data_IF_615256750964
#
_entry.id   IF_615256750964
#
_cell.length_a   1.000
_cell.length_b   1.000
_cell.length_c   1.000
_cell.angle_alpha   90.00
_cell.angle_beta   90.00
_cell.angle_gamma   90.00
#
_symmetry.space_group_name_H-M   'P 1'
#
loop_
_entity.id
_entity.type
_entity.pdbx_description
1 polymer ?
#
# COMPACT_ATOMS: atom_id res chain seq x y z
N UNK A 1 -17.63 -9.81 -14.29
CA UNK A 1 -19.29 -10.24 -14.01
C UNK A 1 -19.87 -8.25 -14.79
N UNK A 2 -20.26 -8.73 -15.50
CA UNK A 2 -21.11 -7.04 -16.71
C UNK A 2 -22.82 -7.63 -16.26
N UNK A 3 -23.17 -6.75 -15.94
CA UNK A 3 -25.11 -6.19 -16.10
C UNK A 3 -25.31 -7.08 -17.68
N UNK A 4 -26.84 -7.26 -17.56
CA UNK A 4 -26.97 -7.83 -19.11
C UNK A 4 -28.15 -6.21 -19.37
N UNK A 5 -28.39 -5.60 -18.37
CA UNK A 5 -28.66 -3.82 -19.06
C UNK A 5 -28.44 -2.95 -18.11
N UNK A 6 -27.91 -2.15 -18.58
CA UNK A 6 -27.49 -0.88 -18.45
C UNK A 6 -28.64 0.48 -18.26
N UNK A 7 -28.91 0.64 -16.33
CA UNK A 7 -30.10 1.31 -16.37
C UNK A 7 -30.33 2.66 -17.57
N UNK A 8 -31.39 3.33 -17.10
CA UNK A 8 -31.58 4.22 -18.43
C UNK A 8 -31.42 5.74 -17.50
N UNK A 9 -31.15 5.90 -16.05
CA UNK A 9 -30.54 6.50 -15.31
C UNK A 9 -29.62 5.78 -14.31
N UNK A 10 -29.03 7.00 -13.58
CA UNK A 10 -28.65 6.63 -11.87
C UNK A 10 -28.36 8.00 -11.53
N UNK A 11 -28.33 7.63 -10.26
CA UNK A 11 -27.99 8.69 -8.95
C UNK A 11 -26.33 9.12 -9.26
N UNK A 12 -25.93 8.21 -9.62
CA UNK A 12 -24.21 8.21 -9.26
C UNK A 12 -23.58 7.34 -10.46
N UNK A 13 -23.04 8.19 -11.08
CA UNK A 13 -22.09 7.30 -12.30
C UNK A 13 -20.78 7.46 -11.98
N UNK A 14 -19.94 6.26 -11.65
CA UNK A 14 -18.59 5.88 -11.33
C UNK A 14 -17.78 5.47 -12.95
N UNK A 15 -16.74 5.96 -13.22
CA UNK A 15 -16.19 5.50 -14.62
C UNK A 15 -14.45 5.05 -13.88
N UNK A 16 -14.50 3.66 -14.74
CA UNK A 16 -13.02 3.03 -14.33
C UNK A 16 -13.52 2.37 -12.78
N UNK A 17 -13.52 1.01 -13.44
CA UNK A 17 -13.56 0.01 -12.10
C UNK A 17 -12.67 -0.29 -11.11
N UNK A 18 -11.43 0.18 -11.04
CA UNK A 18 -10.12 -0.03 -10.72
C UNK A 18 -10.63 0.32 -9.16
N UNK A 19 -9.50 -0.02 -8.31
CA UNK A 19 -9.60 0.12 -6.79
C UNK A 19 -10.14 1.02 -5.81
N UNK A 20 -9.77 2.07 -6.72
CA UNK A 20 -10.49 3.47 -6.54
C UNK A 20 -12.49 3.47 -6.64
N UNK A 21 -12.29 3.26 -8.23
CA UNK A 21 -13.63 2.97 -8.58
C UNK A 21 -14.62 2.23 -7.39
N UNK A 22 -14.06 1.46 -7.42
CA UNK A 22 -14.47 -0.22 -6.49
C UNK A 22 -14.49 0.60 -4.93
N UNK A 23 -13.29 1.11 -4.14
CA UNK A 23 -13.93 2.18 -3.02
C UNK A 23 -14.74 2.82 -3.04
N UNK A 24 -14.89 4.11 -4.24
CA UNK A 24 -15.81 4.99 -3.56
C UNK A 24 -17.14 4.36 -3.80
N UNK A 25 -17.70 3.51 -5.10
CA UNK A 25 -18.88 2.42 -4.77
C UNK A 25 -19.18 1.85 -3.20
N UNK A 26 -18.10 1.09 -3.18
CA UNK A 26 -18.72 0.52 -2.23
C UNK A 26 -18.83 1.27 -0.53
N UNK A 27 -17.62 2.48 -0.57
CA UNK A 27 -18.69 3.36 0.71
C UNK A 27 -19.68 4.51 0.40
N UNK A 28 -19.64 5.01 -0.69
CA UNK A 28 -21.14 5.25 -1.43
C UNK A 28 -22.42 4.04 -0.58
N UNK A 29 -22.26 2.54 -1.11
CA UNK A 29 -23.03 2.19 -0.72
C UNK A 29 -23.18 1.80 0.53
N UNK A 30 -22.03 1.92 1.56
CA UNK A 30 -22.03 1.77 3.00
C UNK A 30 -22.74 3.13 3.72
N UNK A 31 -22.77 3.94 3.35
CA UNK A 31 -23.25 5.24 3.81
C UNK A 31 -24.85 5.26 3.53
N UNK A 32 -25.02 4.74 2.06
CA UNK A 32 -26.19 5.01 1.94
C UNK A 32 -27.40 4.24 2.89
N UNK A 33 -26.90 2.87 2.98
CA UNK A 33 -27.40 1.50 3.78
C UNK A 33 -27.56 1.87 5.42
N UNK A 34 -26.28 2.37 5.88
CA UNK A 34 -26.49 3.39 7.05
C UNK A 34 -27.24 4.51 7.44
N UNK A 35 -28.00 5.16 6.42
CA UNK A 35 -28.34 6.41 6.75
C UNK A 35 -30.01 5.90 6.20
N UNK A 36 -30.35 4.20 5.77
CA UNK A 36 -31.49 4.19 5.17
C UNK A 36 -32.04 4.43 3.83
N UNK A 37 -30.91 5.09 2.75
CA UNK A 37 -31.20 5.60 1.49
C UNK A 37 -30.74 4.48 0.90
N UNK A 38 -31.42 5.32 -0.34
CA UNK A 38 -31.51 4.15 -1.73
C UNK A 38 -30.62 4.29 -3.03
N UNK A 39 -29.87 4.51 -3.28
CA UNK A 39 -29.39 5.12 -4.78
C UNK A 39 -28.79 3.93 -5.71
N UNK A 40 -28.88 4.47 -6.88
CA UNK A 40 -28.57 3.57 -8.06
C UNK A 40 -27.30 4.17 -8.48
N UNK A 41 -26.20 3.30 -8.18
CA UNK A 41 -24.65 3.38 -8.37
C UNK A 41 -24.47 2.51 -9.25
N UNK A 42 -23.81 3.41 -10.89
CA UNK A 42 -23.32 2.45 -11.84
C UNK A 42 -21.73 2.82 -11.93
N UNK A 43 -21.08 1.51 -12.19
CA UNK A 43 -19.90 1.67 -12.41
C UNK A 43 -19.64 1.31 -14.54
N UNK A 44 -18.79 2.18 -14.85
CA UNK A 44 -18.41 1.85 -16.17
C UNK A 44 -17.29 1.58 -16.34
N UNK A 45 -16.60 0.49 -16.74
CA UNK A 45 -15.78 -0.26 -17.36
C UNK A 45 -15.28 0.04 -18.87
N UNK A 46 -14.19 0.33 -19.31
CA UNK A 46 -14.41 0.10 -20.47
C UNK A 46 -13.38 -1.25 -21.21
N UNK A 47 -13.33 -1.84 -20.45
CA UNK A 47 -12.31 -3.31 -20.66
C UNK A 47 -13.23 -4.31 -19.45
N UNK A 48 -12.60 -4.87 -18.92
CA UNK A 48 -12.76 -6.03 -18.00
C UNK A 48 -12.52 -5.22 -16.64
N UNK A 49 -13.40 -6.20 -15.35
CA UNK A 49 -13.16 -5.29 -14.10
C UNK A 49 -11.51 -5.45 -13.95
N UNK A 50 -11.14 -3.98 -13.06
CA UNK A 50 -10.15 -4.15 -12.92
C UNK A 50 -9.14 -4.03 -13.33
N UNK A 51 -8.90 -4.66 -14.75
CA UNK A 51 -7.95 -4.84 -15.97
C UNK A 51 -7.28 -3.93 -16.09
N UNK A 52 -7.24 -2.34 -15.38
CA UNK A 52 -6.77 -1.55 -15.83
C UNK A 52 -5.17 -1.26 -14.71
N UNK A 53 -4.86 -0.15 -14.50
CA UNK A 53 -3.51 -0.59 -13.35
C UNK A 53 -3.87 -1.12 -11.97
N UNK A 54 -4.93 -1.38 -11.50
CA UNK A 54 -5.31 -2.41 -10.35
C UNK A 54 -4.70 -4.21 -11.09
N UNK A 55 -5.62 -4.19 -11.88
CA UNK A 55 -5.13 -5.93 -11.99
C UNK A 55 -3.99 -6.40 -12.96
N UNK A 56 -2.88 -5.46 -13.11
CA UNK A 56 -1.54 -5.43 -13.69
C UNK A 56 -0.54 -5.10 -12.05
N UNK A 57 -1.52 -4.39 -10.62
CA UNK A 57 -0.39 -4.36 -9.73
C UNK A 57 0.23 -5.67 -9.39
N UNK A 58 1.55 -5.69 -8.70
CA UNK A 58 1.91 -7.05 -8.61
C UNK A 58 1.67 -7.38 -6.88
N UNK A 59 0.39 -6.94 -6.70
CA UNK A 59 -0.41 -7.17 -5.70
C UNK A 59 0.24 -6.76 -3.90
N UNK A 60 1.24 -6.36 -4.50
CA UNK A 60 2.18 -5.33 -3.09
C UNK A 60 0.75 -3.90 -2.71
N UNK A 61 0.58 -3.99 -1.41
CA UNK A 61 0.44 -2.84 -0.05
C UNK A 61 0.79 -2.38 0.75
N UNK A 62 1.97 -2.08 0.20
CA UNK A 62 3.39 -1.60 1.29
C UNK A 62 3.05 0.04 1.02
N UNK A 63 3.59 0.73 2.12
CA UNK A 63 4.20 1.61 2.40
C UNK A 63 5.20 2.16 2.53
N UNK A 64 6.44 2.89 1.91
CA UNK A 64 7.60 3.21 2.68
C UNK A 64 7.76 4.65 2.62
N UNK A 65 7.48 4.61 4.84
CA UNK A 65 7.23 5.65 5.30
C UNK A 65 8.48 6.74 5.17
N UNK A 66 9.56 6.00 5.26
CA UNK A 66 10.82 7.18 5.41
C UNK A 66 10.79 7.76 3.85
N UNK A 67 10.89 7.50 2.50
CA UNK A 67 11.23 7.80 1.50
C UNK A 67 9.83 8.87 1.13
N UNK A 68 8.29 8.34 1.68
CA UNK A 68 7.38 9.07 1.18
C UNK A 68 7.66 10.34 1.92
N UNK A 69 7.43 10.40 3.70
CA UNK A 69 7.76 11.41 3.97
C UNK A 69 8.46 12.68 3.90
N UNK A 70 9.69 12.24 3.37
CA UNK A 70 11.44 12.91 2.55
C UNK A 70 10.37 13.68 1.71
N UNK A 71 10.05 12.79 0.75
CA UNK A 71 9.27 13.39 -0.75
C UNK A 71 8.16 14.69 -0.06
N UNK A 72 7.31 14.27 0.51
CA UNK A 72 6.30 15.25 1.03
C UNK A 72 6.69 16.72 1.68
N UNK A 73 7.59 16.14 2.60
CA UNK A 73 8.34 17.43 3.29
C UNK A 73 8.94 18.58 2.69
N UNK A 74 9.59 18.20 0.95
CA UNK A 74 10.05 19.21 0.02
C UNK A 74 8.82 19.63 -0.76
N UNK A 75 7.50 19.48 -0.65
CA UNK A 75 6.44 19.88 -1.44
C UNK A 75 5.36 20.60 -0.63
N UNK A 76 5.17 19.93 0.85
CA UNK A 76 4.17 20.31 1.63
C UNK A 76 4.87 21.09 3.39
N UNK A 77 4.30 21.79 3.57
CA UNK A 77 4.13 22.14 5.25
C UNK A 77 4.47 21.05 5.89
N UNK A 78 5.18 20.83 7.01
CA UNK A 78 5.30 19.66 7.61
C UNK A 78 3.93 19.02 8.17
N UNK A 79 3.13 19.73 8.76
CA UNK A 79 1.93 19.30 9.50
C UNK A 79 0.99 18.72 8.43
N UNK A 80 0.93 18.76 7.03
CA UNK A 80 0.66 18.06 6.14
C UNK A 80 1.10 17.29 5.20
N UNK A 81 2.38 17.58 5.04
CA UNK A 81 3.49 16.13 5.32
C UNK A 81 2.85 14.90 6.22
N UNK A 82 2.82 15.34 7.57
CA UNK A 82 2.29 14.07 8.21
C UNK A 82 0.76 13.77 8.00
N UNK A 83 -0.17 14.29 7.49
CA UNK A 83 -1.30 13.95 7.76
C UNK A 83 -1.40 12.87 6.06
N UNK A 84 -0.54 13.72 4.92
CA UNK A 84 -0.82 12.82 4.08
C UNK A 84 -0.24 11.06 4.55
N UNK A 85 1.25 11.30 5.26
CA UNK A 85 1.76 9.99 5.20
C UNK A 85 0.70 8.86 5.88
N UNK A 86 -0.12 9.82 7.07
CA UNK A 86 -1.08 8.79 7.70
C UNK A 86 -2.13 8.11 6.91
N UNK A 87 -2.12 9.20 6.12
CA UNK A 87 -3.19 8.35 5.03
C UNK A 87 -3.17 7.30 4.52
N UNK A 88 -1.70 7.75 3.88
CA UNK A 88 -0.73 6.62 2.78
C UNK A 88 -0.84 5.72 3.84
N UNK A 89 -0.68 5.65 5.35
CA UNK A 89 -0.24 4.46 5.80
C UNK A 89 -1.42 3.24 6.18
N UNK A 90 -2.85 4.27 6.12
CA UNK A 90 -4.00 3.47 6.72
C UNK A 90 -4.72 2.60 5.74
N UNK A 91 -3.94 2.41 4.27
CA UNK A 91 -4.83 1.75 3.20
C UNK A 91 -4.28 0.36 3.92
N UNK A 92 -3.44 0.07 4.24
CA UNK A 92 -3.29 -1.19 4.71
C UNK A 92 -3.81 -2.28 5.71
N UNK A 93 -4.26 -1.20 6.79
CA UNK A 93 -4.80 -2.25 7.88
C UNK A 93 -6.39 -1.89 7.53
N UNK A 94 -7.13 -0.78 6.47
CA UNK A 94 -8.09 -0.60 6.19
C UNK A 94 -8.68 -2.02 5.45
N UNK A 95 -7.88 -2.33 4.45
CA UNK A 95 -8.18 -3.54 3.43
C UNK A 95 -7.66 -4.84 4.02
N UNK A 96 -7.16 -5.08 5.45
CA UNK A 96 -7.23 -6.15 6.05
C UNK A 96 -8.52 -6.37 7.00
N UNK A 97 -9.32 -5.66 7.11
CA UNK A 97 -10.33 -5.60 7.93
C UNK A 97 -11.86 -5.51 6.79
N UNK A 98 -11.47 -5.05 5.59
CA UNK A 98 -12.50 -4.92 4.84
C UNK A 98 -12.43 -6.27 4.20
N UNK A 99 -11.57 -7.26 4.15
CA UNK A 99 -11.78 -8.58 3.65
C UNK A 99 -12.05 -9.27 4.97
N UNK A 100 -11.99 -9.11 6.15
CA UNK A 100 -12.34 -9.83 7.06
C UNK A 100 -13.52 -9.69 7.25
N UNK A 101 -14.30 -8.67 7.41
CA UNK A 101 -15.72 -7.82 7.73
C UNK A 101 -16.52 -8.67 6.11
N UNK A 102 -16.13 -8.52 4.86
CA UNK A 102 -16.99 -8.56 3.78
C UNK A 102 -16.74 -10.15 3.78
N UNK A 103 -15.82 -11.21 4.15
CA UNK A 103 -15.55 -12.82 4.14
C UNK A 103 -15.30 -12.82 2.78
N UNK A 104 -14.28 -11.91 2.32
CA UNK A 104 -13.81 -12.19 0.86
C UNK A 104 -12.36 -13.23 0.72
N UNK A 105 -13.29 -14.54 1.02
CA UNK A 105 -12.61 -15.84 1.09
C UNK A 105 -11.70 -16.51 -0.37
N UNK A 106 -11.64 -15.58 -1.71
CA UNK A 106 -11.67 -15.88 -2.56
C UNK A 106 -9.97 -14.43 -2.78
N UNK A 107 -9.60 -14.04 -1.63
CA UNK A 107 -8.27 -13.00 -1.26
C UNK A 107 -7.21 -13.62 -1.08
N UNK A 108 -6.13 -13.91 -1.73
CA UNK A 108 -5.20 -14.25 -1.32
C UNK A 108 -4.38 -13.04 -0.49
N UNK A 109 -4.69 -12.67 -0.03
CA UNK A 109 -4.50 -11.02 1.22
C UNK A 109 -3.46 -11.73 2.12
N UNK A 110 -2.31 -11.63 2.55
CA UNK A 110 -1.46 -11.92 3.62
C UNK A 110 -0.82 -10.86 4.52
N UNK A 111 -0.62 -10.73 5.47
CA UNK A 111 1.14 -9.76 6.12
C UNK A 111 2.22 -10.54 5.57
N UNK A 112 2.76 -9.94 5.10
CA UNK A 112 4.18 -10.32 5.04
C UNK A 112 5.40 -9.00 5.21
N UNK A 113 6.17 -9.86 5.51
CA UNK A 113 7.53 -8.82 5.77
C UNK A 113 8.38 -8.06 4.37
N UNK A 114 8.85 -6.78 3.84
CA UNK A 114 9.62 -6.31 2.88
C UNK A 114 10.51 -6.06 3.11
N UNK A 115 11.71 -5.82 2.50
CA UNK A 115 12.92 -5.42 2.50
C UNK A 115 13.41 -4.56 1.95
N UNK A 116 13.87 -3.82 2.06
CA UNK A 116 14.04 -2.62 1.11
C UNK A 116 16.21 -2.56 0.82
N UNK A 117 16.50 -3.19 -0.03
CA UNK A 117 17.86 -3.36 -0.53
C UNK A 117 18.96 -2.52 -0.69
N UNK A 118 20.06 -2.14 -0.60
CA UNK A 118 20.97 -0.96 -1.12
C UNK A 118 22.28 -1.32 -1.76
N UNK A 119 22.42 -1.32 -2.98
CA UNK A 119 23.57 -2.14 -3.39
C UNK A 119 24.79 -0.55 -3.61
N UNK A 120 24.74 0.22 -3.34
CA UNK A 120 25.44 1.59 -3.48
C UNK A 120 25.35 2.10 -1.81
N UNK A 121 26.87 2.82 -1.23
CA UNK A 121 26.67 3.61 0.10
C UNK A 121 26.05 4.52 0.02
N UNK A 122 26.23 5.76 -1.29
CA UNK A 122 25.01 6.64 -1.82
C UNK A 122 23.84 6.39 -1.29
N UNK A 123 23.10 5.45 -1.33
CA UNK A 123 21.62 5.19 -1.60
C UNK A 123 21.49 4.80 0.29
N UNK A 124 22.38 4.18 0.28
CA UNK A 124 22.20 3.69 2.00
C UNK A 124 22.54 4.50 3.30
N UNK A 125 23.26 5.42 2.80
CA UNK A 125 23.45 6.61 3.60
C UNK A 125 21.97 7.99 3.48
N UNK A 126 21.69 8.17 1.97
CA UNK A 126 20.46 8.88 1.88
C UNK A 126 19.71 8.33 2.84
N UNK A 127 18.66 6.81 2.32
CA UNK A 127 17.93 6.11 3.38
C UNK A 127 17.91 6.54 4.70
N UNK A 128 19.30 5.65 5.49
CA UNK A 128 19.54 6.34 6.66
C UNK A 128 19.13 7.84 7.22
N UNK A 129 18.91 8.39 6.24
CA UNK A 129 19.07 10.18 6.91
C UNK A 129 17.58 10.38 6.74
N UNK A 130 16.81 9.96 6.22
CA UNK A 130 15.59 9.82 5.64
C UNK A 130 14.32 9.41 6.69
N UNK A 131 15.34 8.13 7.32
CA UNK A 131 14.87 7.11 8.30
C UNK A 131 15.51 7.83 9.58
N UNK A 132 16.50 8.97 10.15
CA UNK A 132 16.27 9.88 11.06
C UNK A 132 15.16 10.79 11.57
N UNK A 133 14.76 11.47 9.70
CA UNK A 133 13.97 12.32 9.48
C UNK A 133 12.46 11.74 10.12
N UNK A 134 12.22 10.84 10.02
CA UNK A 134 10.88 10.26 10.47
C UNK A 134 10.77 9.68 11.47
N UNK A 135 11.97 9.42 12.10
CA UNK A 135 12.25 8.97 13.19
C UNK A 135 11.48 10.36 14.41
N UNK A 136 12.56 11.38 14.27
CA UNK A 136 12.30 12.52 14.97
C UNK A 136 10.77 13.23 14.58
N UNK A 137 10.33 13.28 13.06
CA UNK A 137 9.29 13.93 12.83
C UNK A 137 7.86 12.99 13.28
N UNK A 138 8.02 12.02 13.26
CA UNK A 138 6.87 10.93 12.81
C UNK A 138 7.24 9.73 13.68
N UNK A 139 7.59 9.37 14.88
CA UNK A 139 8.00 8.29 15.72
C UNK A 139 7.01 7.12 15.19
N UNK A 140 5.93 7.27 15.31
CA UNK A 140 4.60 5.66 15.15
C UNK A 140 4.86 5.57 13.74
N UNK A 141 5.05 5.96 12.82
CA UNK A 141 5.89 6.17 11.78
C UNK A 141 6.75 5.06 11.13
N UNK A 142 7.64 5.15 12.24
CA UNK A 142 9.30 4.68 12.27
C UNK A 142 8.97 3.39 13.18
N UNK A 143 8.09 2.94 13.52
CA UNK A 143 8.04 2.02 14.87
C UNK A 143 8.63 0.47 13.86
N UNK A 144 7.94 0.16 12.95
CA UNK A 144 8.15 -0.77 12.71
C UNK A 144 9.47 -1.39 11.66
N UNK A 145 10.23 0.02 11.39
CA UNK A 145 11.42 0.08 10.87
C UNK A 145 12.75 -0.42 11.62
N UNK A 146 13.30 -1.89 10.97
CA UNK A 146 14.58 -2.33 11.57
C UNK A 146 15.39 -2.08 10.99
N UNK A 147 16.97 -1.72 10.81
CA UNK A 147 18.12 -1.39 10.08
C UNK A 147 19.10 -2.32 9.89
N UNK A 148 19.62 -3.26 9.47
CA UNK A 148 20.50 -4.23 9.61
C UNK A 148 21.81 -3.91 8.25
N UNK A 149 22.77 -3.58 9.02
CA UNK A 149 23.91 -3.83 8.68
C UNK A 149 24.47 -5.31 7.68
N UNK A 150 25.40 -4.82 6.63
CA UNK A 150 25.80 -6.24 5.81
C UNK A 150 25.69 -7.47 6.67
N UNK A 151 26.80 -7.41 7.69
CA UNK A 151 26.89 -8.55 8.17
C UNK A 151 25.64 -9.15 9.07
N UNK A 152 25.36 -8.04 9.80
CA UNK A 152 23.84 -8.70 10.39
C UNK A 152 22.40 -9.23 9.36
N UNK A 153 22.02 -8.63 8.55
CA UNK A 153 21.38 -8.77 7.41
C UNK A 153 21.47 -10.34 7.07
N UNK A 154 22.90 -10.64 6.99
CA UNK A 154 23.58 -11.71 6.02
C UNK A 154 23.28 -12.97 7.22
N UNK A 155 23.43 -12.72 8.52
CA UNK A 155 23.06 -13.82 9.52
C UNK A 155 21.17 -13.90 9.78
N UNK A 156 20.50 -12.52 9.53
CA UNK A 156 19.54 -12.99 10.12
C UNK A 156 18.35 -13.13 8.88
N UNK A 157 18.91 -13.15 7.89
CA UNK A 157 17.94 -13.87 6.68
C UNK A 157 18.72 -14.35 5.58
N UNK A 158 19.53 -15.41 6.18
CA UNK A 158 20.89 -16.38 4.91
C UNK A 158 19.18 -17.41 4.48
N UNK A 159 18.40 -17.41 5.31
CA UNK A 159 17.04 -18.52 4.45
C UNK A 159 16.24 -17.56 3.76
N UNK A 160 16.37 -16.36 3.11
CA UNK A 160 15.70 -15.43 1.91
C UNK A 160 16.08 -16.67 0.87
N UNK A 161 15.55 -17.66 0.28
CA UNK A 161 16.04 -18.58 -0.90
C UNK A 161 15.22 -17.71 -2.22
N UNK A 162 15.35 -16.03 -2.37
CA UNK A 162 14.22 -15.15 -2.39
C UNK A 162 15.40 -15.03 -4.16
N UNK A 163 16.89 -15.43 -4.19
CA UNK A 163 17.67 -15.51 -5.00
C UNK A 163 18.58 -16.35 -5.59
N UNK A 164 18.58 -17.28 -6.27
CA UNK A 164 19.27 -18.69 -6.69
C UNK A 164 20.63 -17.68 -7.24
N UNK A 165 21.29 -16.61 -6.88
CA UNK A 165 22.40 -15.91 -7.36
C UNK A 165 23.45 -15.66 -6.86
N UNK A 166 24.61 -15.44 -7.08
CA UNK A 166 25.93 -15.56 -6.67
C UNK A 166 26.34 -14.65 -5.76
N UNK A 167 27.26 -14.60 -4.52
CA UNK A 167 27.50 -13.40 -3.39
C UNK A 167 28.28 -12.34 -4.36
N UNK A 168 27.21 -11.22 -4.85
CA UNK A 168 26.98 -10.06 -5.17
C UNK A 168 27.21 -9.71 -3.65
N UNK A 169 28.05 -8.41 -3.73
CA UNK A 169 28.35 -7.63 -2.81
C UNK A 169 27.15 -6.80 -2.11
N UNK A 170 26.49 -7.08 -1.73
CA UNK A 170 24.86 -6.91 -0.50
C UNK A 170 25.44 -5.96 0.55
N UNK A 171 25.26 -4.65 0.38
CA UNK A 171 26.02 -4.20 1.85
C UNK A 171 24.88 -3.82 2.49
N UNK A 172 23.70 -3.90 2.48
CA UNK A 172 23.00 -3.12 3.39
C UNK A 172 21.46 -3.51 2.94
N UNK A 173 20.45 -3.98 4.12
CA UNK A 173 19.09 -3.81 4.44
C UNK A 173 18.20 -2.87 5.04
N UNK A 174 17.41 -2.46 4.98
CA UNK A 174 15.92 -2.10 6.33
C UNK A 174 14.91 -3.21 5.77
N UNK A 175 14.47 -3.80 7.08
CA UNK A 175 13.10 -4.43 7.21
C UNK A 175 12.05 -3.57 7.35
N UNK A 176 11.18 -3.34 6.81
CA UNK A 176 10.15 -3.14 7.38
C UNK A 176 8.89 -4.17 7.68
N UNK A 177 8.65 -3.63 8.97
CA UNK A 177 7.58 -5.45 9.37
C UNK A 177 6.01 -4.62 9.10
N UNK A 178 5.16 -5.63 8.72
CA UNK A 178 3.81 -5.38 8.02
C UNK A 178 3.75 -4.87 6.84
N UNK A 179 4.08 -5.36 5.55
CA UNK A 179 2.86 -5.20 4.74
C UNK A 179 2.46 -6.42 3.54
N UNK A 180 1.04 -5.84 2.85
CA UNK A 180 0.26 -6.58 2.62
C UNK A 180 0.60 -7.31 1.37
N UNK A 181 0.71 -8.77 0.56
CA UNK A 181 0.24 -9.49 -0.44
C UNK A 181 -0.51 -10.05 -0.75
N UNK A 182 -0.91 -9.66 -1.73
CA UNK A 182 -1.82 -10.07 -2.74
C UNK A 182 -2.07 -11.36 -3.44
#
# INVERSE_FOLDING_TARGET
MKSEKLPQSADIVIIGSGMSGASVAYTILSECQALGEEKTVVVLEAREVCSGATGRNGGHLKCSPYSLYSELKEMLAPGRAKDVLNFYRRHVPLMLDLVKTERLEGTEIREVDTVDVFLEDTQWEKALAMIQVLRRDVPEAAEDIVVWEAEEARKAHWNLEIFDWQPLSWSYFISRRRNVAL
#
